data_IF_953169303564
#
_entry.id   IF_953169303564
#
_cell.length_a   1.000
_cell.length_b   1.000
_cell.length_c   1.000
_cell.angle_alpha   90.00
_cell.angle_beta   90.00
_cell.angle_gamma   90.00
#
_symmetry.space_group_name_H-M   'P 1'
#
loop_
_entity.id
_entity.type
_entity.pdbx_description
1 polymer ?
#
# COMPACT_ATOMS: atom_id res chain seq x y z
N UNK A 1 8.17 -4.10 8.82
CA UNK A 1 6.85 -3.50 8.88
C UNK A 1 7.17 -2.42 8.17
N UNK A 2 5.67 -1.60 7.59
CA UNK A 2 5.96 -0.28 7.03
C UNK A 2 4.28 -0.02 6.91
N UNK A 3 4.19 1.18 6.96
CA UNK A 3 2.56 1.87 6.43
C UNK A 3 2.53 2.21 5.06
N UNK A 4 1.28 2.54 4.72
CA UNK A 4 1.47 3.05 3.73
C UNK A 4 0.21 3.47 3.34
N UNK A 5 -0.33 5.07 2.94
CA UNK A 5 -1.76 5.84 3.15
C UNK A 5 -1.21 6.43 1.82
N UNK A 6 -2.41 6.77 0.86
CA UNK A 6 -2.63 7.18 -0.44
C UNK A 6 -3.18 8.44 -0.44
N UNK A 7 -3.18 9.56 0.33
CA UNK A 7 -3.37 10.87 0.09
C UNK A 7 -1.83 11.41 -0.17
N UNK A 8 -2.08 12.94 -0.42
CA UNK A 8 -0.84 14.02 -0.69
C UNK A 8 0.05 13.66 -0.01
N UNK A 9 0.02 13.45 1.28
CA UNK A 9 1.29 13.81 2.53
C UNK A 9 1.56 12.28 2.72
N UNK A 10 0.70 10.98 2.38
CA UNK A 10 0.99 10.04 3.07
C UNK A 10 0.34 9.95 4.71
N UNK A 11 0.06 10.60 4.94
CA UNK A 11 -0.86 11.26 6.58
C UNK A 11 -1.93 9.95 6.70
N UNK A 12 -2.92 9.62 5.73
CA UNK A 12 -4.02 9.03 5.85
C UNK A 12 -5.12 9.85 6.44
N UNK A 13 -4.99 10.97 6.65
CA UNK A 13 -6.04 11.82 6.94
C UNK A 13 -6.96 12.68 5.79
N UNK A 14 -6.84 12.32 4.81
CA UNK A 14 -7.77 12.91 3.42
C UNK A 14 -8.02 11.78 2.61
N UNK A 15 -9.50 11.79 2.99
CA UNK A 15 -9.88 10.41 1.77
C UNK A 15 -9.70 10.36 0.07
N UNK A 16 -9.15 11.84 -0.22
CA UNK A 16 -8.70 12.13 -1.92
C UNK A 16 -7.10 10.69 -1.60
N UNK A 17 -7.23 9.93 -2.63
CA UNK A 17 -6.11 9.38 -3.13
C UNK A 17 -5.22 10.33 -4.16
N UNK A 18 -3.92 10.31 -4.22
CA UNK A 18 -3.15 10.76 -5.49
C UNK A 18 -3.61 10.84 -7.17
N UNK A 19 -3.67 9.51 -6.99
CA UNK A 19 -4.01 9.04 -8.40
C UNK A 19 -4.85 7.76 -8.33
N UNK A 20 -5.06 7.10 -9.53
CA UNK A 20 -5.19 5.42 -9.64
C UNK A 20 -4.04 4.91 -9.18
N UNK A 21 -3.14 5.10 -9.36
CA UNK A 21 -1.48 4.24 -8.98
C UNK A 21 -1.00 4.75 -7.86
N UNK A 22 -1.02 5.41 -7.34
CA UNK A 22 -0.16 6.29 -6.38
C UNK A 22 0.22 4.92 -5.25
N UNK A 23 -0.99 3.95 -4.91
CA UNK A 23 -0.90 2.77 -4.30
C UNK A 23 0.70 2.12 -4.70
N UNK A 24 0.63 1.39 -5.65
CA UNK A 24 1.65 1.08 -6.53
C UNK A 24 3.47 1.50 -6.57
N UNK A 25 3.05 2.84 -6.78
CA UNK A 25 4.06 3.64 -7.24
C UNK A 25 5.35 4.01 -5.93
N UNK A 26 4.33 4.24 -4.57
CA UNK A 26 4.77 4.20 -3.36
C UNK A 26 5.30 2.98 -2.70
N UNK A 27 4.75 1.65 -3.37
CA UNK A 27 5.71 0.47 -2.33
C UNK A 27 6.71 -0.08 -3.39
N UNK A 28 7.00 0.38 -4.61
CA UNK A 28 7.89 0.01 -5.76
C UNK A 28 9.40 -0.25 -4.93
N UNK A 29 9.83 1.01 -4.88
CA UNK A 29 11.28 1.17 -4.07
C UNK A 29 11.22 0.44 -3.08
N UNK A 30 10.20 -0.04 -1.69
CA UNK A 30 10.49 -0.38 -0.95
C UNK A 30 10.63 -2.33 -0.90
N UNK A 31 9.66 -2.61 -2.28
CA UNK A 31 10.11 -4.12 -2.88
C UNK A 31 11.32 -4.13 -3.13
N UNK A 32 11.34 -3.41 -4.10
CA UNK A 32 13.38 -3.08 -4.73
C UNK A 32 14.30 -3.78 -3.51
N UNK A 33 13.99 -3.00 -2.41
CA UNK A 33 14.75 -3.00 -1.48
C UNK A 33 14.81 -3.94 -0.48
N UNK A 34 13.44 -4.72 -0.36
CA UNK A 34 13.53 -5.80 0.46
C UNK A 34 14.08 -7.52 -0.32
N UNK A 35 13.77 -7.11 -1.86
CA UNK A 35 14.43 -8.13 -2.78
C UNK A 35 15.99 -7.84 -2.58
N UNK A 36 15.93 -6.83 -2.63
CA UNK A 36 18.27 -6.82 -2.90
C UNK A 36 18.63 -7.22 -1.66
N UNK A 37 18.17 -6.91 -0.50
CA UNK A 37 18.56 -7.20 0.85
C UNK A 37 18.09 -8.34 1.04
N UNK A 38 17.39 -9.16 0.64
CA UNK A 38 16.82 -10.51 0.92
C UNK A 38 15.89 -10.50 2.29
N UNK A 39 15.08 -9.56 2.34
CA UNK A 39 13.87 -9.59 3.48
C UNK A 39 12.71 -9.53 3.19
N UNK A 40 11.99 -9.63 4.22
CA UNK A 40 10.60 -9.78 4.03
C UNK A 40 9.60 -8.80 4.81
N UNK A 41 8.74 -8.24 3.89
CA UNK A 41 8.01 -7.34 4.48
C UNK A 41 6.56 -7.55 4.86
N UNK A 42 5.68 -6.29 5.53
CA UNK A 42 4.09 -7.11 6.08
C UNK A 42 3.89 -5.47 6.15
N UNK A 43 3.06 -5.14 4.59
CA UNK A 43 2.47 -3.58 4.77
C UNK A 43 0.93 -3.38 6.39
N UNK A 44 1.79 -2.75 7.46
CA UNK A 44 1.33 -3.31 8.70
C UNK A 44 -0.25 -2.13 8.99
N UNK A 45 0.03 -0.98 7.85
CA UNK A 45 -1.15 -0.15 7.61
C UNK A 45 -1.52 -0.08 6.10
N UNK A 46 -2.80 0.47 5.47
CA UNK A 46 -3.02 1.21 4.61
C UNK A 46 -4.08 1.30 4.74
N UNK A 47 -4.92 2.52 3.98
CA UNK A 47 -5.81 2.86 3.95
C UNK A 47 -6.30 3.51 2.52
N UNK A 48 -7.55 4.21 2.13
CA UNK A 48 -8.05 4.97 1.17
C UNK A 48 -9.66 5.01 1.00
N UNK A 49 -10.07 6.60 1.28
CA UNK A 49 -11.46 7.13 1.15
C UNK A 49 -12.55 6.00 0.25
N UNK A 50 -13.64 5.94 0.55
CA UNK A 50 -14.65 5.15 -0.20
C UNK A 50 -15.17 5.63 -1.59
N UNK A 51 -14.31 5.59 -2.71
CA UNK A 51 -14.02 6.12 -3.55
C UNK A 51 -13.68 5.72 -5.04
N UNK A 52 -13.71 5.92 -6.02
CA UNK A 52 -12.96 4.98 -6.83
C UNK A 52 -11.55 5.25 -7.70
N UNK A 53 -11.37 6.47 -7.12
CA UNK A 53 -9.80 6.40 -7.09
C UNK A 53 -8.92 5.64 -6.13
N UNK A 54 -9.61 6.06 -5.22
CA UNK A 54 -9.80 5.40 -4.10
C UNK A 54 -8.90 3.60 -4.12
N UNK A 55 -10.32 3.30 -4.77
CA UNK A 55 -10.23 1.99 -4.95
C UNK A 55 -9.51 1.22 -5.54
N UNK A 56 -9.43 2.11 -7.10
CA UNK A 56 -8.10 1.59 -7.92
C UNK A 56 -7.15 1.22 -7.64
N UNK A 57 -6.77 2.45 -7.04
CA UNK A 57 -5.39 2.58 -6.26
C UNK A 57 -4.79 1.31 -5.26
N UNK A 58 -6.18 0.96 -4.11
CA UNK A 58 -5.61 0.09 -3.41
C UNK A 58 -5.47 -1.33 -4.23
N UNK A 59 -6.65 -1.06 -5.13
CA UNK A 59 -6.42 -3.02 -5.96
C UNK A 59 -5.47 -2.85 -6.97
N UNK A 60 -4.74 -2.05 -7.64
CA UNK A 60 -3.51 -2.13 -8.04
C UNK A 60 -1.70 -2.11 -7.18
N UNK A 61 -2.23 -1.73 -6.10
CA UNK A 61 -1.67 -1.94 -4.96
C UNK A 61 -0.99 -3.33 -4.31
N UNK A 62 -2.49 -3.70 -4.10
CA UNK A 62 -2.56 -4.97 -3.74
C UNK A 62 -2.07 -5.96 -4.15
N UNK A 63 -2.61 -5.97 -5.86
CA UNK A 63 -2.03 -6.72 -6.85
C UNK A 63 -0.38 -6.75 -7.05
N UNK A 64 0.00 -5.58 -6.78
CA UNK A 64 1.79 -5.78 -7.17
C UNK A 64 2.07 -6.26 -6.02
N UNK A 65 1.49 -5.74 -4.76
CA UNK A 65 1.77 -7.27 -3.97
C UNK A 65 1.94 -8.41 -3.69
N UNK A 66 1.10 -8.91 -4.44
CA UNK A 66 0.44 -10.33 -5.07
C UNK A 66 1.22 -10.79 -5.48
N UNK A 67 1.80 -10.26 -6.82
CA UNK A 67 2.82 -10.63 -7.87
C UNK A 67 4.08 -10.84 -6.95
N UNK A 68 4.49 -10.31 -5.76
CA UNK A 68 5.71 -10.04 -5.15
C UNK A 68 6.01 -10.25 -3.53
N UNK A 69 5.00 -11.69 -3.80
CA UNK A 69 4.74 -12.36 -2.55
C UNK A 69 6.39 -13.60 -2.25
N UNK A 70 6.96 -13.50 -3.05
CA UNK A 70 8.50 -13.76 -2.50
C UNK A 70 9.48 -12.61 -1.20
N UNK A 71 8.69 -11.41 -1.30
CA UNK A 71 8.85 -10.35 -0.41
C UNK A 71 7.84 -10.10 0.40
N UNK A 72 6.15 -9.77 0.04
CA UNK A 72 5.38 -9.14 0.86
C UNK A 72 4.65 -10.78 1.22
N UNK A 73 4.43 -10.64 2.59
CA UNK A 73 4.04 -11.60 3.01
C UNK A 73 2.61 -11.64 3.51
N UNK A 74 2.39 -10.37 3.51
CA UNK A 74 0.53 -9.67 3.88
C UNK A 74 0.68 -7.92 3.36
N UNK A 75 -1.17 -7.88 4.29
CA UNK A 75 -1.22 -6.21 4.60
C UNK A 75 -2.07 -6.33 5.34
N UNK A 76 -2.44 -5.39 6.25
CA UNK A 76 -3.40 -5.53 7.28
C UNK A 76 -3.97 -3.45 6.78
N UNK A 77 -5.24 -4.08 7.09
CA UNK A 77 -6.13 -2.54 6.88
C UNK A 77 -5.98 -1.64 8.20
N UNK A 78 -6.22 -0.25 7.99
CA UNK A 78 -6.27 0.58 8.70
C UNK A 78 -7.48 1.38 8.85
N UNK A 79 -8.77 1.24 9.90
CA UNK A 79 -9.08 0.04 10.94
C UNK A 79 -10.01 -0.39 10.59
N UNK A 80 -10.27 -1.62 11.49
CA UNK A 80 -11.89 -1.54 12.05
C UNK A 80 -12.00 -0.82 13.49
N UNK A 81 -12.76 -1.55 14.39
CA UNK A 81 -12.90 -0.99 15.35
C UNK A 81 -14.31 -1.34 16.04
N UNK A 82 -14.81 -1.41 17.06
CA UNK A 82 -16.33 -2.05 17.98
C UNK A 82 -17.36 -0.77 17.63
#
# INVERSE_FOLDING_TARGET
EMHQYLDSDGSGTIETCVSTTIGKERVTAATQWLKDNKKVGVLGEFAGGVNDQCKTAITGMLDYLGDNTDVWLGALWWAAGP
#
